data_IF_561266611637
#
_entry.id   IF_561266611637
#
_cell.length_a   1.000
_cell.length_b   1.000
_cell.length_c   1.000
_cell.angle_alpha   90.00
_cell.angle_beta   90.00
_cell.angle_gamma   90.00
#
_symmetry.space_group_name_H-M   'P 1'
#
loop_
_entity.id
_entity.type
_entity.pdbx_description
1 polymer ?
#
# COMPACT_ATOMS: atom_id res chain seq x y z
N UNK A 1 -4.50 10.42 7.17
CA UNK A 1 -4.18 8.92 6.64
C UNK A 1 -5.78 9.30 5.02
N UNK A 2 -5.19 9.41 4.25
CA UNK A 2 -6.63 9.19 3.31
C UNK A 2 -7.41 8.23 3.15
N UNK A 3 -8.54 8.40 2.88
CA UNK A 3 -9.26 6.75 3.28
C UNK A 3 -9.19 6.35 1.35
N UNK A 4 -9.91 5.20 0.94
CA UNK A 4 -10.00 4.74 0.12
C UNK A 4 -10.66 5.59 -0.74
N UNK A 5 -11.79 5.62 -0.13
CA UNK A 5 -12.58 6.83 -1.03
C UNK A 5 -12.24 8.19 -1.61
N UNK A 6 -11.67 9.19 -0.38
CA UNK A 6 -11.09 9.95 -0.84
C UNK A 6 -9.72 9.64 -2.12
N UNK A 7 -8.97 8.87 -2.25
CA UNK A 7 -8.32 8.65 -2.92
C UNK A 7 -8.54 8.50 -3.97
N UNK A 8 -10.03 7.75 -4.40
CA UNK A 8 -10.81 7.40 -5.91
C UNK A 8 -11.28 8.82 -5.87
N UNK A 9 -11.74 9.28 -5.22
CA UNK A 9 -12.31 10.63 -5.86
C UNK A 9 -10.95 11.83 -6.07
N UNK A 10 -10.00 11.55 -5.44
CA UNK A 10 -9.27 12.53 -5.59
C UNK A 10 -8.42 11.84 -7.69
N UNK A 11 -8.23 11.15 -7.48
CA UNK A 11 -7.30 10.28 -8.40
C UNK A 11 -8.83 10.39 -9.94
N UNK A 12 -10.10 10.23 -9.98
CA UNK A 12 -11.22 10.79 -10.65
C UNK A 12 -10.93 12.20 -11.31
N UNK A 13 -11.00 13.05 -9.84
CA UNK A 13 -10.90 14.45 -10.40
C UNK A 13 -9.15 14.90 -11.01
N UNK A 14 -8.68 14.30 -11.00
CA UNK A 14 -7.08 14.54 -11.45
C UNK A 14 -7.17 13.72 -12.76
N UNK A 15 -7.73 12.91 -13.62
CA UNK A 15 -7.99 12.15 -14.73
C UNK A 15 -8.68 12.83 -15.67
N UNK A 16 -9.84 13.55 -14.98
CA UNK A 16 -10.74 14.50 -15.47
C UNK A 16 -10.27 16.02 -16.14
N UNK A 17 -9.57 16.59 -14.57
CA UNK A 17 -9.13 17.90 -14.52
C UNK A 17 -7.74 18.03 -15.29
N UNK A 18 -6.65 17.07 -15.62
CA UNK A 18 -5.31 16.68 -15.64
C UNK A 18 -4.01 17.76 -15.11
N UNK A 19 -4.90 18.51 -13.92
CA UNK A 19 -4.90 19.37 -12.95
C UNK A 19 -4.04 19.33 -11.58
N UNK A 20 -3.31 19.23 -10.87
CA UNK A 20 -3.08 18.94 -9.81
C UNK A 20 -3.79 19.99 -8.86
N UNK A 21 -2.93 21.28 -9.25
CA UNK A 21 -4.06 22.17 -8.55
C UNK A 21 -5.23 22.00 -8.67
N UNK A 22 -6.11 22.31 -9.96
CA UNK A 22 -7.16 21.99 -9.68
C UNK A 22 -7.84 20.58 -8.87
N UNK A 23 -6.98 19.86 -8.74
CA UNK A 23 -7.51 18.50 -8.32
C UNK A 23 -7.60 18.47 -6.59
N UNK A 24 -6.46 19.50 -6.27
CA UNK A 24 -6.08 19.64 -4.56
C UNK A 24 -7.40 20.92 -4.05
N UNK A 25 -7.40 21.98 -5.27
CA UNK A 25 -8.74 22.79 -4.84
C UNK A 25 -10.06 22.24 -4.61
N UNK A 26 -10.10 21.12 -5.26
CA UNK A 26 -11.60 20.46 -5.45
C UNK A 26 -11.33 19.85 -4.18
N UNK A 27 -10.15 18.91 -3.72
CA UNK A 27 -10.14 18.08 -2.16
C UNK A 27 -10.22 19.05 -1.05
N UNK A 28 -10.06 20.07 -0.83
CA UNK A 28 -10.25 21.81 0.01
C UNK A 28 -11.75 21.65 0.08
N UNK A 29 -12.45 21.41 -0.89
CA UNK A 29 -13.91 21.67 -1.27
C UNK A 29 -14.94 20.32 -0.49
N UNK A 30 -14.36 19.26 -1.04
CA UNK A 30 -15.05 18.66 -0.73
C UNK A 30 -14.79 17.92 0.38
N UNK A 31 -13.41 17.59 0.65
CA UNK A 31 -13.14 16.92 1.76
C UNK A 31 -12.93 17.55 3.24
N UNK A 32 -12.77 19.17 2.83
CA UNK A 32 -12.58 19.76 3.94
C UNK A 32 -11.17 19.91 4.72
N UNK A 33 -9.96 19.26 4.14
CA UNK A 33 -8.80 18.41 4.74
C UNK A 33 -7.87 19.27 3.72
N UNK A 34 -6.42 19.11 4.33
CA UNK A 34 -4.87 19.32 3.17
C UNK A 34 -4.87 18.25 2.14
N UNK A 35 -4.72 19.04 1.02
CA UNK A 35 -5.11 17.80 -0.01
C UNK A 35 -3.37 16.96 0.03
N UNK A 36 -3.69 16.09 -0.56
CA UNK A 36 -2.06 14.79 -0.95
C UNK A 36 -1.36 15.79 -1.64
N UNK A 37 -0.01 15.60 -1.45
CA UNK A 37 0.53 16.05 -2.33
C UNK A 37 1.07 15.65 -3.80
N UNK A 38 1.92 16.31 -4.38
CA UNK A 38 2.05 15.79 -5.94
C UNK A 38 2.18 14.37 -6.27
N UNK A 39 3.11 14.25 -5.91
CA UNK A 39 3.70 12.91 -5.76
C UNK A 39 3.01 12.01 -5.20
N UNK A 40 2.12 11.81 -4.46
CA UNK A 40 1.66 10.81 -3.92
C UNK A 40 0.25 10.50 -4.72
N UNK A 41 -0.61 11.74 -5.22
CA UNK A 41 -1.33 11.72 -6.18
C UNK A 41 -0.44 10.93 -7.41
N UNK A 42 0.52 11.29 -7.89
CA UNK A 42 0.90 11.04 -9.06
C UNK A 42 1.04 8.83 -9.06
N UNK A 43 1.65 8.89 -7.52
CA UNK A 43 2.02 7.79 -7.24
C UNK A 43 0.34 6.88 -7.30
N UNK A 44 -0.77 7.27 -6.94
CA UNK A 44 -1.68 6.32 -6.68
C UNK A 44 -1.87 6.98 -8.25
N UNK A 45 -1.42 7.22 -8.96
CA UNK A 45 -2.08 6.45 -10.54
C UNK A 45 -1.16 5.77 -10.72
N UNK A 46 0.28 5.94 -10.74
CA UNK A 46 0.42 4.76 -11.28
C UNK A 46 0.48 3.15 -10.81
N UNK A 47 -0.02 3.70 -9.55
CA UNK A 47 -0.66 2.15 -9.03
C UNK A 47 -1.79 1.45 -9.44
N UNK A 48 -2.59 2.82 -9.53
CA UNK A 48 -4.22 2.31 -10.42
C UNK A 48 -3.69 1.55 -11.36
N UNK A 49 -2.72 2.42 -12.55
CA UNK A 49 -2.46 2.02 -13.93
C UNK A 49 -2.00 0.25 -13.87
N UNK A 50 -0.80 0.14 -12.91
CA UNK A 50 -0.23 -1.25 -12.90
C UNK A 50 -0.71 -2.27 -12.05
N UNK A 51 -1.61 -2.04 -11.21
CA UNK A 51 -2.01 -3.21 -10.59
C UNK A 51 -3.34 -2.99 -10.22
N UNK A 52 -4.56 -1.77 -10.81
CA UNK A 52 -5.86 -1.72 -10.52
C UNK A 52 -5.96 -1.28 -8.69
N UNK A 53 -5.22 -1.24 -8.23
CA UNK A 53 -5.69 -0.77 -7.18
C UNK A 53 -5.07 0.50 -6.75
N UNK A 54 -5.99 1.16 -5.99
CA UNK A 54 -5.29 2.49 -5.33
C UNK A 54 -5.08 2.88 -4.03
N UNK A 55 -5.02 1.47 -2.88
CA UNK A 55 -5.18 1.20 -1.67
C UNK A 55 -3.46 1.15 -1.55
N UNK A 56 -2.66 1.29 -0.87
CA UNK A 56 -1.64 1.52 -0.29
C UNK A 56 -1.06 -0.23 0.07
N UNK A 57 -0.62 -0.74 -0.71
CA UNK A 57 -0.32 -2.60 -0.65
C UNK A 57 0.12 -2.62 0.73
N UNK A 58 -1.07 -3.31 2.17
CA UNK A 58 -0.41 -4.16 2.90
C UNK A 58 1.47 -4.40 2.98
N UNK A 59 2.05 -3.37 3.83
CA UNK A 59 3.80 -3.96 3.85
C UNK A 59 3.53 -4.99 4.76
N UNK A 60 3.70 -6.18 4.19
CA UNK A 60 4.16 -7.26 4.65
C UNK A 60 5.69 -6.71 5.34
N UNK A 61 5.86 -7.07 6.53
CA UNK A 61 7.16 -6.99 6.89
C UNK A 61 8.12 -7.54 6.67
N UNK A 62 9.75 -7.46 6.82
CA UNK A 62 10.29 -8.55 6.69
C UNK A 62 10.27 -9.63 6.96
N UNK A 63 10.00 -11.05 5.99
CA UNK A 63 9.81 -12.59 6.69
C UNK A 63 11.26 -12.96 7.33
N UNK A 64 11.10 -12.85 8.80
CA UNK A 64 12.02 -13.10 9.69
C UNK A 64 12.83 -14.49 9.05
N UNK A 65 12.08 -15.22 8.83
CA UNK A 65 11.91 -16.45 8.31
C UNK A 65 12.14 -17.10 6.86
N UNK A 66 13.52 -17.46 6.63
CA UNK A 66 13.60 -18.20 4.45
C UNK A 66 12.61 -19.63 5.25
N UNK A 67 11.96 -19.81 3.93
CA UNK A 67 11.42 -21.20 3.90
C UNK A 67 12.12 -22.46 4.00
N UNK A 68 13.30 -22.24 3.58
CA UNK A 68 15.05 -23.44 3.50
C UNK A 68 14.89 -22.96 5.27
N UNK A 69 14.84 -22.37 5.98
CA UNK A 69 14.76 -22.25 7.96
C UNK A 69 13.68 -22.34 7.93
N UNK A 70 12.54 -22.61 7.61
CA UNK A 70 11.37 -23.49 8.29
C UNK A 70 11.35 -24.55 7.80
N UNK A 71 11.84 -24.98 6.96
CA UNK A 71 12.26 -26.53 6.22
C UNK A 71 12.74 -27.28 7.23
N UNK A 72 14.20 -26.62 7.27
CA UNK A 72 15.13 -27.27 8.53
C UNK A 72 14.79 -27.58 10.13
N UNK A 73 13.91 -25.84 10.08
CA UNK A 73 12.95 -26.46 12.05
C UNK A 73 12.12 -27.47 11.37
N UNK A 74 11.04 -27.95 10.32
CA UNK A 74 10.54 -29.05 10.96
C UNK A 74 11.16 -30.78 10.35
N UNK A 75 12.06 -30.67 9.51
CA UNK A 75 12.83 -31.90 9.76
C UNK A 75 13.59 -31.48 11.05
N UNK A 76 14.26 -30.70 11.42
CA UNK A 76 14.37 -31.41 12.86
C UNK A 76 13.83 -31.53 14.21
N UNK A 77 12.32 -30.92 13.92
CA UNK A 77 11.41 -31.31 14.91
C UNK A 77 10.90 -33.02 14.58
N UNK A 78 11.24 -33.10 13.39
CA UNK A 78 10.76 -34.54 13.22
C UNK A 78 11.68 -35.83 13.52
N UNK A 79 12.78 -35.54 13.44
CA UNK A 79 14.04 -36.43 14.18
C UNK A 79 14.27 -35.97 15.91
N UNK A 80 14.05 -35.18 16.20
CA UNK A 80 13.67 -34.72 17.92
C UNK A 80 12.65 -33.80 18.03
N UNK A 81 11.42 -34.40 18.48
CA UNK A 81 10.32 -33.56 19.05
C UNK A 81 10.56 -32.61 20.40
N UNK A 82 11.49 -32.94 21.06
CA UNK A 82 12.34 -31.93 22.37
C UNK A 82 12.59 -31.37 22.11
N UNK A 83 13.91 -31.12 20.58
CA UNK A 83 14.85 -30.34 20.19
C UNK A 83 14.10 -28.50 20.09
N UNK A 84 14.99 -27.35 21.02
CA UNK A 84 14.45 -25.94 20.93
C UNK A 84 15.72 -25.72 19.85
N UNK A 85 15.13 -24.66 19.11
CA UNK A 85 15.19 -23.59 18.20
C UNK A 85 15.59 -22.75 18.90
N UNK A 86 17.14 -21.79 18.44
CA UNK A 86 17.38 -20.73 19.09
C UNK A 86 16.85 -19.62 18.00
#
# INVERSE_FOLDING_TARGET
>A
MNTPQEKTQTLLRFIETKSIMQTQRNYRRVCQKDPPSRNRTLRWKKNFLETGNIVDKKRSGHPYTNNDHIERVRETFLINPRRSER
#
